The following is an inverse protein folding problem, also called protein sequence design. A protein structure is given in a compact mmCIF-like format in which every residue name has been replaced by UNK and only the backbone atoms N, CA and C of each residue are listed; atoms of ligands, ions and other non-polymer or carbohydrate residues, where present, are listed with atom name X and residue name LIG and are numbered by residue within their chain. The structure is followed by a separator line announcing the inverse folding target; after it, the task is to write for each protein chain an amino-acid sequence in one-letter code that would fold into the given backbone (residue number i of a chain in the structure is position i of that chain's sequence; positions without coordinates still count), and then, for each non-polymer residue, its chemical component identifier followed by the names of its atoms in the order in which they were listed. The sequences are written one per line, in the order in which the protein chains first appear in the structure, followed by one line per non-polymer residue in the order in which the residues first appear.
data_IF_586712456739
#
_entry.id   IF_586712456739
#
_cell.length_a   1.000
_cell.length_b   1.000
_cell.length_c   1.000
_cell.angle_alpha   90.00
_cell.angle_beta   90.00
_cell.angle_gamma   90.00
#
_symmetry.space_group_name_H-M   'P 1'
#
loop_
_entity.id
_entity.type
_entity.pdbx_description
1 polymer ?
#
# COMPACT_ATOMS: atom_id res chain seq x y z
N UNK A 1 19.27 -3.37 18.75
CA UNK A 1 18.12 -3.48 17.72
C UNK A 1 16.88 -3.27 19.10
N UNK A 2 16.19 -2.39 18.90
CA UNK A 2 14.70 -3.09 20.15
C UNK A 2 14.55 -3.75 19.00
N UNK A 3 13.94 -5.15 19.56
CA UNK A 3 12.85 -6.10 19.11
C UNK A 3 11.17 -5.29 19.35
N UNK A 4 10.82 -5.13 17.51
CA UNK A 4 9.36 -4.64 17.73
C UNK A 4 8.73 -5.53 18.56
N UNK A 5 7.38 -4.98 19.14
CA UNK A 5 6.52 -5.53 20.15
C UNK A 5 5.54 -6.16 19.39
N UNK A 6 5.31 -5.80 18.18
CA UNK A 6 4.56 -5.81 17.23
C UNK A 6 3.60 -7.43 17.41
N UNK A 7 4.48 -8.04 17.64
CA UNK A 7 4.14 -9.99 17.59
C UNK A 7 3.37 -9.58 19.06
N UNK A 8 4.03 -9.38 20.35
CA UNK A 8 2.67 -9.89 21.49
C UNK A 8 2.04 -8.78 21.50
N UNK A 9 1.66 -7.58 21.01
CA UNK A 9 0.72 -6.61 20.87
C UNK A 9 -0.73 -7.40 19.91
N UNK A 10 0.20 -8.14 19.02
CA UNK A 10 -0.89 -8.64 17.76
C UNK A 10 -1.76 -9.87 18.27
N UNK A 11 -0.51 -10.77 19.47
CA UNK A 11 -0.80 -11.82 20.30
C UNK A 11 -2.49 -11.36 21.17
N UNK A 12 -1.71 -10.30 21.59
CA UNK A 12 -2.61 -9.88 22.73
C UNK A 12 -4.32 -9.43 22.26
N UNK A 13 -4.23 -8.62 21.39
CA UNK A 13 -5.40 -7.90 20.63
C UNK A 13 -6.05 -9.23 19.57
N UNK A 14 -5.77 -10.44 19.95
CA UNK A 14 -5.73 -11.58 18.70
C UNK A 14 -6.14 -11.11 16.85
N UNK A 15 -4.90 -9.78 16.83
CA UNK A 15 -4.67 -9.67 15.32
C UNK A 15 -3.97 -10.69 14.29
N UNK A 16 -3.86 -10.55 13.13
CA UNK A 16 -3.22 -11.50 12.02
C UNK A 16 -2.74 -9.61 11.41
N UNK A 17 -0.92 -9.43 11.17
CA UNK A 17 -0.49 -8.84 10.96
C UNK A 17 0.20 -9.10 9.88
N UNK A 18 0.19 -8.50 8.52
CA UNK A 18 0.98 -9.27 7.55
C UNK A 18 1.27 -7.82 7.13
N UNK A 19 3.00 -8.15 6.88
CA UNK A 19 3.64 -6.77 6.32
C UNK A 19 4.12 -7.15 4.67
N UNK A 20 3.33 -7.11 3.77
CA UNK A 20 3.87 -7.72 2.45
C UNK A 20 5.11 -6.47 1.98
N UNK A 21 6.30 -7.18 1.79
CA UNK A 21 7.15 -6.57 0.56
C UNK A 21 6.19 -6.04 -0.97
N UNK A 22 6.84 -4.68 -1.54
CA UNK A 22 5.93 -4.26 -2.17
C UNK A 22 7.20 -3.60 -3.14
N UNK A 23 8.68 -3.86 -2.74
CA UNK A 23 9.43 -3.03 -3.54
C UNK A 23 9.36 -1.18 -3.63
N UNK A 24 9.72 -0.68 -5.03
CA UNK A 24 9.83 0.69 -4.96
C UNK A 24 8.83 1.32 -5.82
N UNK A 25 7.41 0.36 -5.35
CA UNK A 25 6.18 0.16 -6.82
C UNK A 25 5.30 1.22 -5.99
N UNK A 26 5.38 2.29 -4.64
CA UNK A 26 4.07 2.90 -3.60
C UNK A 26 2.92 2.13 -4.16
N UNK A 27 2.98 0.99 -4.21
CA UNK A 27 1.66 -0.37 -4.31
C UNK A 27 0.76 0.21 -5.03
N UNK A 28 1.10 0.37 -6.65
CA UNK A 28 0.78 0.92 -7.52
C UNK A 28 0.49 -0.23 -8.87
N UNK A 29 -0.44 -0.52 -9.45
CA UNK A 29 -0.13 -1.19 -10.73
C UNK A 29 0.62 -0.59 -11.72
N UNK A 30 1.44 -0.94 -12.65
CA UNK A 30 2.26 -0.52 -13.71
C UNK A 30 1.35 -0.44 -14.83
N UNK A 31 1.53 0.83 -15.25
CA UNK A 31 0.99 1.19 -16.81
C UNK A 31 1.48 0.30 -17.66
N UNK A 32 3.09 0.22 -17.83
CA UNK A 32 3.84 -0.69 -18.65
C UNK A 32 4.27 -1.83 -18.16
N UNK A 33 4.04 -2.78 -17.33
CA UNK A 33 4.61 -3.47 -16.56
C UNK A 33 3.70 -4.53 -16.15
N UNK A 34 3.10 -5.32 -17.48
CA UNK A 34 2.00 -6.69 -17.09
C UNK A 34 2.14 -7.04 -15.57
N UNK A 35 3.38 -7.70 -15.21
CA UNK A 35 3.84 -8.49 -14.35
C UNK A 35 3.89 -7.52 -12.38
N UNK A 36 3.74 -6.57 -12.85
CA UNK A 36 3.82 -5.32 -11.62
C UNK A 36 2.55 -4.48 -11.37
N UNK A 37 1.80 -5.43 -10.33
CA UNK A 37 0.72 -5.61 -10.41
C UNK A 37 0.44 -5.26 -8.67
N UNK A 38 1.16 -4.36 -7.89
CA UNK A 38 1.19 -4.76 -6.49
C UNK A 38 -0.02 -4.18 -6.16
N UNK A 39 -0.77 -3.05 -6.47
CA UNK A 39 -2.46 -2.72 -6.22
C UNK A 39 -3.31 -3.50 -5.80
N UNK A 40 -3.22 -4.80 -6.98
CA UNK A 40 -4.29 -6.38 -7.12
C UNK A 40 -3.62 -6.93 -6.28
N UNK A 41 -1.81 -7.28 -5.90
CA UNK A 41 -1.72 -8.12 -4.78
C UNK A 41 -2.09 -7.76 -3.41
N UNK A 42 -1.92 -6.22 -3.29
CA UNK A 42 -2.52 -6.09 -2.20
C UNK A 42 -4.31 -6.21 -1.68
N UNK A 43 -4.84 -5.62 -2.33
CA UNK A 43 -6.17 -5.94 -2.07
C UNK A 43 -7.20 -6.60 -3.36
N UNK A 44 -6.41 -7.87 -3.38
CA UNK A 44 -7.10 -9.01 -4.19
C UNK A 44 -6.38 -10.30 -3.87
N UNK A 45 -4.80 -10.62 -4.14
CA UNK A 45 -4.61 -12.00 -3.97
C UNK A 45 -4.02 -11.79 -2.07
N UNK A 46 -3.89 -11.10 -1.87
CA UNK A 46 -3.97 -10.94 -0.20
C UNK A 46 -4.49 -11.27 0.66
N UNK A 47 -5.60 -10.56 1.06
CA UNK A 47 -6.89 -10.85 0.92
C UNK A 47 -7.38 -12.19 1.17
N UNK A 48 -7.71 -13.02 -0.37
CA UNK A 48 -7.70 -13.95 -0.58
C UNK A 48 -7.19 -15.66 -0.19
N UNK A 49 -5.69 -14.86 -0.46
CA UNK A 49 -3.93 -16.11 0.22
C UNK A 49 -4.89 -15.90 1.85
N UNK A 50 -4.92 -15.21 2.95
CA UNK A 50 -5.10 -15.07 4.40
C UNK A 50 -6.26 -15.27 4.35
N UNK A 51 -7.74 -15.18 3.25
CA UNK A 51 -8.62 -16.11 3.76
C UNK A 51 -8.82 -17.42 3.58
N UNK A 52 -7.77 -18.14 2.76
CA UNK A 52 -8.15 -19.56 2.51
C UNK A 52 -6.93 -20.06 3.75
N UNK A 53 -6.23 -19.48 3.94
CA UNK A 53 -5.22 -20.08 5.14
C UNK A 53 -5.48 -19.93 6.22
N UNK A 54 -6.30 -19.01 6.76
CA UNK A 54 -6.13 -18.43 7.92
C UNK A 54 -7.44 -18.65 8.50
N UNK A 55 -7.72 -18.97 9.71
CA UNK A 55 -9.32 -18.28 10.43
C UNK A 55 -9.40 -16.84 10.68
N UNK A 56 -9.87 -16.41 10.02
CA UNK A 56 -10.05 -15.29 9.93
C UNK A 56 -11.96 -14.41 10.21
N UNK A 57 -12.07 -13.13 11.17
CA UNK A 57 -13.32 -12.67 10.83
C UNK A 57 -13.59 -12.23 9.32
N UNK A 58 -15.01 -12.47 8.48
CA UNK A 58 -14.96 -11.83 7.28
C UNK A 58 -15.31 -9.88 7.69
N UNK A 59 -15.61 -9.36 6.99
CA UNK A 59 -15.64 -8.16 6.70
C UNK A 59 -14.66 -7.15 6.52
N UNK A 60 -15.37 -5.82 5.96
CA UNK A 60 -14.10 -5.03 6.30
C UNK A 60 -13.75 -4.24 7.87
N UNK A 61 -15.15 -4.18 8.81
CA UNK A 61 -14.91 -4.11 10.08
C UNK A 61 -13.90 -4.72 10.65
N UNK A 62 -13.18 -5.52 10.11
CA UNK A 62 -12.30 -6.05 10.38
C UNK A 62 -10.71 -6.07 10.00
N UNK A 63 -11.09 -5.45 9.09
CA UNK A 63 -9.36 -4.98 8.09
C UNK A 63 -9.11 -3.57 8.54
N UNK A 64 -7.69 -3.48 8.71
CA UNK A 64 -7.15 -2.11 8.87
C UNK A 64 -5.95 -2.25 7.71
N UNK A 65 -5.61 -1.05 7.21
CA UNK A 65 -4.38 -0.84 6.65
C UNK A 65 -3.45 0.19 7.31
N UNK A 66 -2.24 -0.06 7.43
CA UNK A 66 -1.12 1.55 7.61
C UNK A 66 0.03 1.06 7.28
N UNK A 67 0.89 2.30 7.36
CA UNK A 67 2.15 1.69 6.90
C UNK A 67 2.70 3.16 7.16
N UNK A 68 4.42 3.24 7.03
CA UNK A 68 5.52 4.22 7.42
C UNK A 68 5.61 4.68 5.55
N UNK A 69 6.24 6.19 5.46
CA UNK A 69 6.25 6.82 4.34
C UNK A 69 6.06 5.89 2.81
N UNK A 70 6.56 5.54 2.53
CA UNK A 70 5.82 5.06 1.27
C UNK A 70 4.72 3.83 1.18
N UNK A 71 4.85 3.06 2.52
CA UNK A 71 3.51 2.66 3.23
C UNK A 71 2.22 3.52 3.49
N UNK A 72 2.79 4.34 3.91
CA UNK A 72 1.68 5.47 4.38
C UNK A 72 1.11 5.82 3.08
N UNK A 73 1.60 6.27 2.75
CA UNK A 73 1.20 6.78 1.06
C UNK A 73 0.22 5.21 0.51
N UNK A 74 1.11 4.38 0.40
CA UNK A 74 0.44 3.09 -0.05
C UNK A 74 -1.30 3.00 0.91
N UNK A 75 -1.40 2.82 2.19
CA UNK A 75 -2.02 3.10 2.78
C UNK A 75 -3.24 3.57 2.76
N UNK A 76 -2.82 5.23 2.53
CA UNK A 76 -4.15 6.20 2.42
C UNK A 76 -4.64 5.97 0.96
N UNK A 77 -3.58 5.89 0.20
CA UNK A 77 -4.27 5.43 -1.55
C UNK A 77 -5.00 4.80 -1.74
N UNK A 78 -4.84 3.09 -1.05
CA UNK A 78 -5.51 1.98 -1.27
C UNK A 78 -6.76 2.22 -0.33
N UNK A 79 -6.69 2.96 0.50
CA UNK A 79 -7.86 3.08 1.55
C UNK A 79 -9.21 3.98 0.81
N UNK A 80 -8.40 5.05 0.20
CA UNK A 80 -9.63 5.86 -0.29
C UNK A 80 -10.07 5.13 -1.96
N UNK A 81 -9.03 4.23 -2.45
CA UNK A 81 -9.83 3.79 -3.46
C UNK A 81 -10.72 2.11 -3.10
N UNK A 82 -10.28 1.90 -2.17
CA UNK A 82 -11.35 0.66 -2.22
C UNK A 82 -11.56 0.99 -0.17
N UNK A 83 -13.16 2.00 -1.08
CA UNK A 83 -13.45 2.00 0.99
C UNK A 83 -14.23 0.91 1.30
N UNK A 84 -14.67 0.01 0.75
CA UNK A 84 -15.26 -1.60 0.78
C UNK A 84 -14.20 -2.39 1.37
N UNK A 85 -12.98 -2.37 1.52
CA UNK A 85 -12.11 -3.23 1.88
C UNK A 85 -11.22 -2.76 3.56
N UNK A 86 -11.84 -1.29 3.58
CA UNK A 86 -10.62 -1.03 5.03
C UNK A 86 -11.88 -0.66 6.13
N UNK A 87 -11.54 -0.68 7.02
CA UNK A 87 -12.46 0.08 8.09
C UNK A 87 -11.88 0.98 9.17
N UNK A 88 -10.45 0.98 8.92
CA UNK A 88 -8.92 1.71 9.44
C UNK A 88 -8.18 2.32 8.31
N UNK A 89 -7.38 3.06 8.91
CA UNK A 89 -6.44 3.60 7.91
C UNK A 89 -5.02 4.54 8.83
N UNK A 90 -3.99 4.00 8.67
CA UNK A 90 -2.79 4.18 9.59
C UNK A 90 -2.00 4.98 8.63
N UNK A 91 -1.40 6.56 8.59
CA UNK A 91 -0.57 6.88 8.24
C UNK A 91 0.84 7.64 9.00
N UNK A 92 1.49 7.23 8.18
CA UNK A 92 3.17 7.61 9.58
C UNK A 92 4.01 8.36 8.46
N UNK A 93 3.97 9.28 8.02
CA UNK A 93 5.28 9.86 7.34
C UNK A 93 4.75 9.57 6.20
N UNK A 94 3.68 9.57 5.55
CA UNK A 94 3.61 9.39 3.91
C UNK A 94 3.59 10.45 3.30
N UNK A 95 4.23 10.51 2.10
CA UNK A 95 4.14 12.03 0.86
C UNK A 95 2.96 11.68 0.48
N UNK A 96 1.40 12.74 1.06
CA UNK A 96 0.30 12.75 0.94
C UNK A 96 0.21 13.07 -0.64
N UNK A 97 1.37 14.14 -0.56
CA UNK A 97 1.09 15.02 -2.20
C UNK A 97 2.54 14.70 -2.78
N UNK A 98 1.96 13.44 -3.75
CA UNK A 98 3.41 13.56 -4.27
C UNK A 98 3.46 14.28 -6.23
N UNK A 99 1.55 14.42 -6.08
CA UNK A 99 2.02 15.48 -7.31
C UNK A 99 2.75 16.87 -7.54
N UNK A 100 2.77 17.12 -6.11
CA UNK A 100 4.16 18.16 -6.10
C UNK A 100 5.54 18.40 -5.69
N UNK A 101 5.55 17.41 -5.58
CA UNK A 101 6.93 16.93 -5.73
C UNK A 101 8.16 17.57 -6.18
N UNK A 102 9.03 17.80 -6.42
CA UNK A 102 10.10 18.59 -6.53
C UNK A 102 11.13 18.32 -7.91
N UNK A 103 11.48 18.86 -9.12
CA UNK A 103 12.50 18.50 -9.80
C UNK A 103 13.27 17.61 -9.52
N UNK A 104 13.84 17.61 -8.32
CA UNK A 104 14.74 16.62 -7.80
C UNK A 104 14.42 14.83 -7.99
N UNK A 105 13.29 14.91 -7.47
CA UNK A 105 12.27 13.55 -7.54
C UNK A 105 12.15 13.05 -8.74
N UNK A 106 12.04 13.83 -9.74
CA UNK A 106 11.56 13.53 -10.75
C UNK A 106 12.95 12.84 -11.72
N UNK A 107 14.38 13.20 -11.00
CA UNK A 107 15.52 11.97 -11.68
C UNK A 107 15.39 11.03 -11.00
N UNK A 108 14.70 10.40 -10.17
CA UNK A 108 14.31 8.91 -9.65
C UNK A 108 13.38 8.44 -10.25
N UNK A 109 12.76 8.97 -10.98
CA UNK A 109 11.66 8.37 -12.41
C UNK A 109 12.17 8.16 -13.65
N UNK A 110 13.39 8.70 -13.77
CA UNK A 110 13.78 7.81 -15.21
C UNK A 110 15.05 6.60 -14.94
N UNK A 111 15.01 6.03 -14.02
CA UNK A 111 15.35 4.81 -13.46
C UNK A 111 14.00 4.19 -14.03
N UNK A 112 14.19 2.90 -14.59
CA UNK A 112 12.93 2.44 -15.29
C UNK A 112 12.53 1.22 -14.08
N UNK A 113 13.07 1.76 -13.01
CA UNK A 113 12.44 0.92 -11.53
C UNK A 113 11.39 1.62 -10.89
N UNK A 114 10.97 3.27 -11.29
CA UNK A 114 10.16 4.01 -10.46
C UNK A 114 9.09 4.34 -11.74
N UNK A 115 8.25 3.07 -11.47
CA UNK A 115 6.94 2.63 -11.70
C UNK A 115 6.09 4.28 -11.77
N UNK A 116 6.06 4.89 -10.51
CA UNK A 116 4.77 5.50 -10.44
C UNK A 116 4.64 7.14 -10.68
N UNK A 117 6.10 7.48 -11.52
CA UNK A 117 5.49 8.97 -11.78
C UNK A 117 4.58 9.09 -12.97
N UNK A 118 4.36 8.24 -13.65
CA UNK A 118 3.65 7.94 -14.69
C UNK A 118 1.84 7.81 -14.76
N UNK A 119 1.21 7.42 -13.43
CA UNK A 119 0.36 7.09 -12.88
C UNK A 119 -0.13 8.69 -12.17
N UNK A 120 0.25 9.35 -12.12
CA UNK A 120 0.24 10.96 -11.71
C UNK A 120 0.71 12.14 -12.23
N UNK A 121 1.02 11.72 -13.61
CA UNK A 121 0.66 12.34 -14.72
C UNK A 121 -0.71 13.11 -15.03
N UNK A 122 -1.41 13.74 -15.15
CA UNK A 122 -2.62 14.67 -15.04
C UNK A 122 -2.45 14.02 -16.72
N UNK A 123 -3.53 13.83 -17.16
CA UNK A 123 -3.53 13.79 -19.09
C UNK A 123 -3.68 15.31 -19.27
N UNK A 124 -3.40 15.64 -20.27
CA UNK A 124 -3.09 17.17 -20.66
C UNK A 124 -4.80 17.13 -20.69
N UNK A 125 -5.25 18.11 -19.95
CA UNK A 125 -7.19 18.33 -20.12
C UNK A 125 -6.87 19.18 -21.61
N UNK A 126 -7.43 18.39 -22.25
CA UNK A 126 -7.95 19.24 -23.43
C UNK A 126 -8.33 20.21 -23.80
#
# INVERSE_FOLDING_TARGET
MERSNVVDLASAEHLIVVIPEADNSYYTNAQHLPHARWEDAITIDLPRDIATNFCIRQGREHVGISGISMGGYGAIKLALKHPDLYSFVGVMSGPLDITRRSPSLRRWSDDENVVDLWLFRKHPTE
#
